data_IF_364005903727
#
_entry.id   IF_364005903727
#
_cell.length_a   1.000
_cell.length_b   1.000
_cell.length_c   1.000
_cell.angle_alpha   90.00
_cell.angle_beta   90.00
_cell.angle_gamma   90.00
#
_symmetry.space_group_name_H-M   'P 1'
#
loop_
_entity.id
_entity.type
_entity.pdbx_description
1 polymer ?
#
# COMPACT_ATOMS: atom_id res chain seq x y z
N UNK A 1 -13.36 7.92 -78.18
CA UNK A 1 -12.14 8.64 -77.29
C UNK A 1 -12.54 8.44 -75.46
N UNK A 2 -11.95 7.12 -74.87
CA UNK A 2 -12.33 7.02 -73.47
C UNK A 2 -11.25 7.23 -72.42
N UNK A 3 -11.99 7.99 -71.99
CA UNK A 3 -11.32 8.66 -70.16
C UNK A 3 -11.50 7.81 -69.39
N UNK A 4 -9.87 7.39 -68.76
CA UNK A 4 -9.87 6.48 -67.61
C UNK A 4 -9.83 7.09 -66.21
N UNK A 5 -10.82 6.86 -65.53
CA UNK A 5 -10.35 7.48 -64.36
C UNK A 5 -9.52 7.07 -63.42
N UNK A 6 -8.60 7.80 -63.13
CA UNK A 6 -7.52 6.97 -61.81
C UNK A 6 -8.02 7.06 -60.72
N UNK A 7 -8.44 6.03 -59.55
CA UNK A 7 -8.69 6.19 -58.60
C UNK A 7 -7.70 6.34 -57.67
N UNK A 8 -7.34 7.29 -56.79
CA UNK A 8 -6.30 7.46 -56.07
C UNK A 8 -6.40 6.62 -54.69
N UNK A 9 -5.27 5.47 -54.95
CA UNK A 9 -5.03 4.64 -52.95
C UNK A 9 -4.56 5.31 -52.21
N UNK A 10 -4.99 5.78 -51.29
CA UNK A 10 -4.56 6.47 -49.94
C UNK A 10 -3.75 5.00 -49.50
N UNK A 11 -2.74 5.42 -49.20
CA UNK A 11 -1.69 4.29 -47.94
C UNK A 11 -2.01 5.14 -46.69
N UNK A 12 -2.96 4.47 -46.01
CA UNK A 12 -3.10 4.12 -44.44
C UNK A 12 -1.66 3.70 -44.04
N UNK A 13 -0.90 4.80 -43.17
CA UNK A 13 0.42 4.41 -42.54
C UNK A 13 -0.37 4.24 -41.60
N UNK A 14 -0.59 2.61 -40.71
CA UNK A 14 -0.35 2.54 -39.60
C UNK A 14 1.06 2.74 -39.06
N UNK A 15 0.94 4.15 -37.89
CA UNK A 15 1.67 4.39 -37.12
C UNK A 15 1.43 3.75 -35.49
N UNK A 16 1.88 2.52 -35.12
CA UNK A 16 2.28 1.78 -34.45
C UNK A 16 3.02 2.79 -33.32
N UNK A 17 1.61 3.24 -32.10
CA UNK A 17 1.93 3.83 -31.27
C UNK A 17 3.43 3.25 -30.01
N UNK A 18 4.59 3.49 -30.71
CA UNK A 18 5.41 3.07 -29.65
C UNK A 18 4.97 2.87 -28.31
N UNK A 19 5.11 1.75 -27.55
CA UNK A 19 4.77 1.62 -26.14
C UNK A 19 5.44 2.20 -25.53
N UNK A 20 5.20 3.66 -24.40
CA UNK A 20 6.43 4.24 -23.70
C UNK A 20 6.62 3.11 -22.52
N UNK A 21 7.96 2.74 -23.30
CA UNK A 21 8.85 2.19 -21.73
C UNK A 21 8.81 2.62 -20.48
N UNK A 22 7.50 2.50 -19.96
CA UNK A 22 7.82 3.48 -18.44
C UNK A 22 9.49 3.36 -17.81
N UNK A 23 9.71 4.40 -17.07
CA UNK A 23 10.90 4.52 -16.23
C UNK A 23 10.51 3.13 -15.35
N UNK A 24 12.21 2.63 -15.11
CA UNK A 24 12.20 1.35 -13.93
C UNK A 24 11.45 1.61 -12.79
N UNK A 25 10.50 1.35 -12.11
CA UNK A 25 10.14 1.40 -10.94
C UNK A 25 11.19 1.87 -9.90
N UNK A 26 11.08 3.05 -9.17
CA UNK A 26 12.13 3.42 -8.32
C UNK A 26 11.28 3.10 -6.75
N UNK A 27 12.12 1.91 -6.06
CA UNK A 27 11.40 1.81 -4.74
C UNK A 27 12.18 3.22 -3.70
N UNK A 28 11.09 3.20 -2.88
CA UNK A 28 10.87 4.51 -1.71
C UNK A 28 12.20 4.01 -0.70
N UNK A 29 12.82 2.72 -0.85
CA UNK A 29 13.96 2.49 0.28
C UNK A 29 15.00 2.06 -0.64
N UNK A 30 16.15 2.47 -0.79
CA UNK A 30 17.46 2.37 -1.55
C UNK A 30 18.07 1.03 -0.57
N UNK A 31 17.88 -0.31 -1.04
CA UNK A 31 18.32 -1.57 -0.42
C UNK A 31 19.67 -1.39 -1.69
N UNK A 32 20.68 -1.41 -1.08
CA UNK A 32 22.27 -1.97 -0.96
C UNK A 32 22.03 -3.16 -2.48
N UNK A 33 22.85 -3.06 -3.20
CA UNK A 33 23.36 -4.52 -4.26
C UNK A 33 23.45 -5.49 -3.19
N UNK A 34 23.01 -6.77 -3.03
CA UNK A 34 23.29 -8.48 -2.88
C UNK A 34 24.93 -7.98 -1.82
N UNK A 35 24.75 -8.21 -0.93
CA UNK A 35 26.07 -8.55 0.05
C UNK A 35 25.82 -9.55 0.89
N UNK A 36 26.93 -10.83 1.23
CA UNK A 36 27.16 -11.47 2.15
C UNK A 36 27.28 -10.97 4.02
N UNK A 37 27.26 -9.74 3.68
CA UNK A 37 27.61 -9.39 5.43
C UNK A 37 25.84 -9.19 5.70
N UNK A 38 24.83 -8.88 4.32
CA UNK A 38 23.42 -9.44 5.15
C UNK A 38 22.96 -10.59 5.13
N UNK A 39 23.56 -12.23 4.79
CA UNK A 39 23.34 -13.12 4.94
C UNK A 39 22.52 -13.71 6.20
N UNK A 40 22.99 -12.56 7.47
CA UNK A 40 22.24 -13.31 8.79
C UNK A 40 20.91 -12.64 9.27
N UNK A 41 21.01 -11.30 8.58
CA UNK A 41 20.01 -10.44 8.79
C UNK A 41 18.72 -10.85 9.38
N UNK A 42 17.95 -10.72 10.73
CA UNK A 42 16.86 -10.83 10.62
C UNK A 42 15.60 -11.17 9.56
N UNK A 43 15.10 -10.41 8.57
CA UNK A 43 14.52 -10.33 7.63
C UNK A 43 14.92 -11.45 6.80
N UNK A 44 16.53 -11.73 6.47
CA UNK A 44 16.73 -13.26 5.44
C UNK A 44 16.79 -14.43 6.05
N UNK A 45 17.19 -14.58 7.11
CA UNK A 45 17.08 -15.63 7.70
C UNK A 45 15.74 -16.37 8.58
N UNK A 46 14.61 -15.02 8.63
CA UNK A 46 13.32 -15.41 8.38
C UNK A 46 12.72 -15.50 7.62
N UNK A 47 12.84 -15.06 6.15
CA UNK A 47 12.63 -15.60 5.12
C UNK A 47 13.35 -16.94 4.91
N UNK A 48 14.44 -17.17 4.63
CA UNK A 48 14.96 -18.83 4.75
C UNK A 48 14.10 -19.45 5.22
N UNK A 49 13.57 -19.55 6.99
CA UNK A 49 12.96 -20.12 7.32
C UNK A 49 11.23 -20.55 6.89
N UNK A 50 10.87 -20.01 6.45
CA UNK A 50 9.67 -20.07 5.32
C UNK A 50 9.79 -20.83 3.52
N UNK A 51 10.85 -20.93 3.17
CA UNK A 51 10.95 -21.59 2.15
C UNK A 51 10.12 -23.06 1.40
N UNK A 52 9.84 -23.73 2.28
CA UNK A 52 9.26 -24.55 2.01
C UNK A 52 7.75 -24.06 2.24
N UNK A 53 6.95 -23.03 2.38
CA UNK A 53 6.04 -22.43 2.69
C UNK A 53 5.37 -22.05 0.80
N UNK A 54 4.25 -22.93 0.89
CA UNK A 54 3.40 -22.81 -0.54
C UNK A 54 2.32 -21.74 -0.64
N UNK A 55 2.05 -21.12 -1.81
CA UNK A 55 0.70 -19.72 -1.91
C UNK A 55 -0.26 -20.41 -1.77
N UNK A 56 -1.09 -19.83 -1.04
CA UNK A 56 -2.43 -20.36 -1.37
C UNK A 56 -3.90 -19.67 -1.87
N UNK A 57 -3.13 -19.00 -3.02
CA UNK A 57 -4.34 -18.34 -3.53
C UNK A 57 -5.69 -18.33 -4.24
N UNK A 58 -6.43 -17.66 -3.86
CA UNK A 58 -7.72 -17.33 -3.77
C UNK A 58 -8.38 -16.55 -4.73
N UNK A 59 -9.22 -16.75 -5.86
CA UNK A 59 -9.64 -15.93 -6.70
C UNK A 59 -10.54 -14.39 -6.25
N UNK A 60 -11.15 -14.44 -4.91
CA UNK A 60 -11.72 -13.84 -4.19
C UNK A 60 -11.36 -13.89 -2.64
N UNK A 61 -10.94 -12.81 -2.30
CA UNK A 61 -10.76 -12.73 -0.43
C UNK A 61 -11.80 -11.47 -0.05
N UNK A 62 -12.29 -12.23 1.13
CA UNK A 62 -13.49 -10.94 1.67
C UNK A 62 -13.24 -11.71 3.36
N UNK A 63 -13.09 -10.06 3.69
CA UNK A 63 -12.69 -10.36 5.87
C UNK A 63 -13.82 -9.07 5.66
N UNK A 64 -14.17 -8.18 5.18
CA UNK A 64 -14.71 -7.06 5.48
C UNK A 64 -16.06 -6.91 5.39
N UNK A 65 -16.80 -6.99 7.04
CA UNK A 65 -17.73 -6.55 7.14
C UNK A 65 -18.21 -7.99 7.85
N UNK A 66 -17.38 -8.95 7.89
CA UNK A 66 -17.61 -10.64 8.14
C UNK A 66 -16.68 -10.39 9.70
N UNK A 67 -17.52 -11.46 10.63
CA UNK A 67 -16.84 -11.79 11.95
C UNK A 67 -16.09 -12.72 11.58
N UNK A 68 -14.86 -13.31 12.59
CA UNK A 68 -14.61 -14.41 12.32
C UNK A 68 -15.16 -15.59 12.30
N UNK A 69 -14.79 -16.80 11.34
CA UNK A 69 -15.54 -17.95 11.31
C UNK A 69 -16.85 -17.83 10.43
N UNK A 70 -17.25 -16.44 10.08
CA UNK A 70 -18.56 -16.13 8.86
C UNK A 70 -18.11 -16.50 7.26
N UNK A 71 -18.90 -16.74 6.74
CA UNK A 71 -18.31 -16.74 5.08
C UNK A 71 -16.89 -17.43 4.67
N UNK A 72 -16.34 -16.62 3.89
CA UNK A 72 -14.97 -16.96 3.53
C UNK A 72 -13.96 -16.40 4.35
N UNK A 73 -13.73 -15.70 5.89
CA UNK A 73 -13.18 -14.74 6.17
C UNK A 73 -11.98 -15.67 6.84
N UNK A 74 -12.02 -16.79 7.35
CA UNK A 74 -11.07 -17.66 7.57
C UNK A 74 -10.03 -17.97 6.52
N UNK A 75 -10.90 -18.55 5.27
CA UNK A 75 -9.99 -18.69 4.15
C UNK A 75 -9.22 -17.54 4.10
N UNK A 76 -9.61 -16.19 3.70
CA UNK A 76 -9.33 -15.15 3.39
C UNK A 76 -8.38 -14.55 4.41
N UNK A 77 -7.84 -14.74 5.23
CA UNK A 77 -7.36 -14.25 6.59
C UNK A 77 -5.86 -15.26 6.13
N UNK A 78 -6.55 -16.54 5.90
CA UNK A 78 -5.13 -17.46 5.48
C UNK A 78 -4.48 -16.91 4.33
N UNK A 79 -4.87 -17.52 3.51
CA UNK A 79 -4.58 -16.98 2.01
C UNK A 79 -3.67 -15.78 1.81
N UNK A 80 -4.05 -14.63 3.01
CA UNK A 80 -3.41 -12.97 2.96
C UNK A 80 -1.87 -13.25 3.42
N UNK A 81 -1.89 -14.28 4.29
CA UNK A 81 -0.01 -14.61 4.85
C UNK A 81 0.49 -14.78 3.39
N UNK A 82 0.37 -14.96 2.08
CA UNK A 82 0.84 -14.91 1.10
C UNK A 82 1.74 -13.91 0.58
N UNK A 83 1.38 -12.48 0.91
CA UNK A 83 1.47 -11.23 0.33
C UNK A 83 2.54 -10.80 1.10
N UNK A 84 2.47 -11.12 2.79
CA UNK A 84 3.75 -10.72 3.14
C UNK A 84 4.81 -11.30 3.34
N UNK A 85 4.68 -12.71 2.96
CA UNK A 85 5.84 -13.70 2.78
C UNK A 85 5.92 -13.61 1.75
N UNK A 86 5.80 -12.88 0.81
CA UNK A 86 6.13 -12.77 -0.93
C UNK A 86 7.22 -11.54 -0.37
N UNK A 87 6.52 -10.34 -0.13
CA UNK A 87 7.27 -9.40 0.11
C UNK A 87 8.54 -9.49 0.61
N UNK A 88 8.65 -9.92 2.03
CA UNK A 88 10.07 -10.44 2.96
C UNK A 88 10.92 -11.43 1.91
N UNK A 89 10.43 -12.18 1.06
CA UNK A 89 11.39 -12.74 0.09
C UNK A 89 11.95 -12.79 -0.97
N UNK A 90 11.37 -11.17 -1.20
CA UNK A 90 11.47 -10.24 -2.71
C UNK A 90 12.94 -9.34 -1.70
N UNK A 91 12.53 -8.81 -0.35
CA UNK A 91 13.50 -8.10 0.69
C UNK A 91 14.82 -9.01 0.69
N UNK A 92 14.33 -9.52 1.19
CA UNK A 92 15.61 -11.03 1.31
C UNK A 92 17.17 -10.98 0.31
N UNK A 93 15.72 -11.40 -0.61
CA UNK A 93 16.34 -11.54 -1.86
C UNK A 93 17.79 -10.57 -2.13
N UNK A 94 17.62 -8.79 -2.44
CA UNK A 94 17.49 -7.87 -2.63
C UNK A 94 18.56 -7.47 -1.75
N UNK A 95 18.79 -8.06 -0.52
CA UNK A 95 19.91 -7.92 0.27
C UNK A 95 21.26 -9.37 0.26
N UNK A 96 20.78 -10.18 -0.29
CA UNK A 96 21.17 -11.66 0.10
C UNK A 96 21.93 -12.08 -1.55
N UNK A 97 20.94 -11.91 -1.91
CA UNK A 97 21.44 -12.38 -3.59
C UNK A 97 20.88 -13.81 -3.53
N UNK A 98 20.13 -14.65 -2.59
CA UNK A 98 19.99 -15.18 -2.56
C UNK A 98 19.28 -16.52 -3.66
N UNK A 99 19.21 -17.03 -4.28
CA UNK A 99 18.28 -17.40 -6.05
C UNK A 99 17.16 -18.24 -5.09
N UNK A 100 17.14 -18.62 -4.16
CA UNK A 100 16.07 -19.10 -3.39
C UNK A 100 14.82 -18.46 -3.33
N UNK A 101 15.64 -17.62 -2.59
CA UNK A 101 14.49 -16.17 -2.48
C UNK A 101 13.62 -15.44 -3.85
N UNK A 102 14.35 -15.67 -4.71
CA UNK A 102 13.72 -15.29 -6.03
C UNK A 102 13.25 -15.99 -6.28
N UNK A 103 13.14 -17.17 -6.45
CA UNK A 103 12.12 -18.58 -6.79
C UNK A 103 11.23 -18.45 -5.90
N UNK A 104 11.20 -18.38 -4.52
CA UNK A 104 10.01 -18.00 -3.55
C UNK A 104 8.79 -16.97 -4.36
N UNK A 105 9.49 -16.07 -4.29
CA UNK A 105 8.93 -14.94 -4.61
C UNK A 105 8.27 -14.75 -6.22
N UNK A 106 8.87 -15.65 -7.18
CA UNK A 106 8.22 -15.91 -8.05
C UNK A 106 7.17 -16.61 -7.93
N UNK A 107 7.39 -17.82 -7.32
CA UNK A 107 6.31 -18.68 -6.73
C UNK A 107 5.01 -18.19 -6.43
N UNK A 108 4.94 -17.06 -5.51
CA UNK A 108 4.01 -16.21 -5.03
C UNK A 108 3.49 -15.73 -6.13
N UNK A 109 3.61 -14.87 -6.46
CA UNK A 109 3.57 -14.03 -7.35
C UNK A 109 3.26 -14.94 -8.92
N UNK A 110 3.14 -15.93 -9.12
CA UNK A 110 2.86 -16.48 -10.39
C UNK A 110 1.45 -16.91 -9.77
N UNK A 111 1.68 -17.61 -8.72
CA UNK A 111 0.05 -18.06 -8.29
C UNK A 111 -1.10 -16.97 -8.04
N UNK A 112 -0.80 -16.12 -7.57
CA UNK A 112 -1.45 -14.79 -7.33
C UNK A 112 -1.85 -14.42 -8.50
N UNK A 113 -1.10 -13.82 -9.24
CA UNK A 113 -1.56 -13.55 -10.49
C UNK A 113 -2.42 -13.78 -11.65
N UNK A 114 -2.15 -15.26 -11.83
CA UNK A 114 -3.28 -16.49 -12.74
C UNK A 114 -4.10 -16.74 -11.63
N UNK A 115 -4.53 -16.32 -10.41
CA UNK A 115 -5.43 -16.76 -9.49
C UNK A 115 -6.71 -16.05 -9.89
N UNK A 116 -6.13 -14.63 -9.20
CA UNK A 116 -6.85 -13.19 -8.52
C UNK A 116 -7.91 -12.65 -9.28
N UNK A 117 -8.88 -12.68 -8.56
CA UNK A 117 -9.77 -11.31 -9.67
C UNK A 117 -10.53 -10.12 -9.08
N UNK A 118 -9.37 -9.31 -8.94
CA UNK A 118 -10.63 -8.05 -8.30
C UNK A 118 -11.70 -7.63 -8.57
N UNK A 119 -12.28 -7.44 -7.09
CA UNK A 119 -13.88 -7.25 -6.69
C UNK A 119 -13.62 -5.45 -6.55
N UNK A 120 -12.45 -4.97 -5.97
CA UNK A 120 -12.27 -3.59 -5.52
C UNK A 120 -12.74 -3.24 -4.21
N UNK A 121 -13.01 -4.47 -3.45
CA UNK A 121 -13.12 -3.56 -2.42
C UNK A 121 -11.65 -3.32 -1.60
N UNK A 122 -11.32 -2.43 -1.19
CA UNK A 122 -10.21 -1.66 -1.06
C UNK A 122 -9.63 -1.79 0.32
N UNK A 123 -10.68 -2.26 1.20
CA UNK A 123 -10.35 -3.13 2.66
C UNK A 123 -9.74 -4.29 2.76
N UNK A 124 -10.67 -5.16 1.56
CA UNK A 124 -9.91 -6.65 1.56
C UNK A 124 -8.65 -6.63 0.90
N UNK A 125 -8.47 -5.71 -0.46
CA UNK A 125 -7.87 -5.66 -1.56
C UNK A 125 -6.38 -4.94 -0.52
N UNK A 126 -6.66 -4.54 0.39
CA UNK A 126 -5.75 -3.31 0.99
C UNK A 126 -3.72 -3.94 0.85
N UNK A 127 -4.03 -5.26 1.20
CA UNK A 127 -2.58 -5.83 1.43
C UNK A 127 -1.94 -6.59 0.27
N UNK A 128 -2.54 -6.52 -0.67
CA UNK A 128 -2.08 -6.52 -2.14
C UNK A 128 -0.97 -5.98 -2.69
N UNK A 129 -0.89 -4.45 -1.79
CA UNK A 129 0.03 -4.17 -1.83
C UNK A 129 1.80 -4.18 -2.15
N UNK A 130 1.92 -5.39 -0.49
CA UNK A 130 2.88 -6.72 -0.61
C UNK A 130 3.13 -6.86 -1.77
N UNK A 131 2.17 -7.89 -2.69
CA UNK A 131 3.20 -8.36 -3.92
C UNK A 131 3.48 -7.18 -4.72
N UNK A 132 2.53 -6.52 -5.08
CA UNK A 132 2.81 -5.08 -5.83
C UNK A 132 4.23 -4.47 -5.45
N UNK A 133 4.53 -4.58 -4.18
CA UNK A 133 6.15 -3.82 -3.28
C UNK A 133 7.28 -5.27 -4.40
N UNK A 134 6.71 -6.44 -3.89
CA UNK A 134 7.19 -7.76 -4.12
C UNK A 134 8.11 -7.47 -5.28
N UNK A 135 6.93 -7.39 -6.27
CA UNK A 135 7.08 -7.32 -8.05
C UNK A 135 7.82 -6.40 -8.38
N UNK A 136 7.89 -4.97 -7.78
CA UNK A 136 8.99 -3.86 -8.53
C UNK A 136 10.17 -4.26 -7.91
N UNK A 137 10.42 -4.76 -6.85
CA UNK A 137 11.74 -5.14 -6.42
C UNK A 137 12.51 -6.32 -6.98
N UNK A 138 11.74 -7.01 -7.51
CA UNK A 138 12.44 -8.53 -7.96
C UNK A 138 12.00 -8.51 -10.12
N UNK A 139 11.23 -7.67 -10.50
CA UNK A 139 10.84 -7.55 -12.04
C UNK A 139 11.73 -7.92 -13.06
N UNK A 140 12.95 -7.49 -12.73
CA UNK A 140 13.90 -7.33 -13.99
C UNK A 140 14.75 -8.78 -13.74
N UNK A 141 14.69 -9.85 -12.94
CA UNK A 141 14.84 -10.91 -12.71
C UNK A 141 13.78 -11.88 -12.52
N UNK A 142 12.69 -11.79 -12.53
CA UNK A 142 11.32 -12.69 -13.05
C UNK A 142 11.54 -13.30 -13.97
N UNK A 143 10.92 -14.28 -14.28
CA UNK A 143 10.55 -15.25 -15.72
C UNK A 143 9.99 -14.11 -15.96
N UNK A 144 9.80 -13.98 -17.77
CA UNK A 144 9.11 -13.10 -18.87
C UNK A 144 7.31 -13.40 -18.54
N UNK A 145 6.66 -14.63 -17.95
CA UNK A 145 5.67 -15.05 -17.96
C UNK A 145 4.83 -14.14 -16.49
N UNK A 146 5.64 -14.84 -15.46
CA UNK A 146 5.29 -13.68 -14.06
C UNK A 146 5.70 -12.84 -14.32
N UNK A 147 6.08 -11.91 -14.89
CA UNK A 147 6.23 -10.90 -14.60
C UNK A 147 5.25 -9.74 -15.66
N UNK A 148 4.87 -10.61 -16.83
CA UNK A 148 4.17 -10.23 -17.72
C UNK A 148 2.82 -10.04 -16.70
N UNK A 149 2.31 -11.34 -16.61
CA UNK A 149 0.90 -11.77 -15.81
C UNK A 149 0.89 -11.00 -14.15
N UNK A 150 2.05 -10.58 -14.20
CA UNK A 150 1.80 -9.62 -12.44
C UNK A 150 1.50 -8.11 -13.17
N UNK A 151 2.21 -7.79 -14.05
CA UNK A 151 2.08 -5.93 -14.48
C UNK A 151 0.32 -6.59 -14.72
N UNK A 152 -0.27 -7.40 -15.35
CA UNK A 152 -1.43 -7.15 -15.98
C UNK A 152 -2.64 -7.09 -14.76
N UNK A 153 -2.20 -7.79 -14.12
CA UNK A 153 -3.15 -7.78 -12.72
C UNK A 153 -2.79 -6.05 -12.08
N UNK A 154 -1.32 -6.15 -11.80
CA UNK A 154 -0.98 -4.68 -11.20
C UNK A 154 -2.00 -3.48 -12.36
N UNK A 155 -1.80 -3.60 -13.28
CA UNK A 155 -2.73 -2.66 -14.29
C UNK A 155 -3.74 -2.53 -13.77
N UNK A 156 -4.91 -3.56 -13.80
CA UNK A 156 -5.97 -3.91 -13.73
C UNK A 156 -7.02 -3.12 -12.09
N UNK A 157 -5.17 -3.31 -11.10
CA UNK A 157 -5.78 -2.88 -10.36
C UNK A 157 -5.78 -1.07 -9.68
N UNK A 158 -4.82 -0.81 -10.63
CA UNK A 158 -4.49 0.52 -10.94
C UNK A 158 -5.98 1.41 -11.78
N UNK A 159 -6.02 0.86 -12.99
CA UNK A 159 -7.13 1.61 -12.96
C UNK A 159 -8.59 1.00 -12.88
N UNK A 160 -9.02 0.12 -12.33
CA UNK A 160 -9.99 0.38 -11.70
C UNK A 160 -10.43 0.76 -10.52
N UNK A 161 -9.55 1.00 -9.59
CA UNK A 161 -9.39 2.18 -8.63
C UNK A 161 -9.01 3.49 -9.21
N UNK A 162 -8.32 4.17 -10.04
CA UNK A 162 -8.35 4.96 -10.64
C UNK A 162 -9.92 5.58 -11.32
N UNK A 163 -10.29 4.83 -11.83
CA UNK A 163 -12.10 4.59 -12.32
C UNK A 163 -12.62 4.97 -11.48
N UNK A 164 -12.48 4.43 -9.77
CA UNK A 164 -13.52 4.32 -9.16
C UNK A 164 -13.28 6.08 -8.38
N UNK A 165 -12.20 6.50 -7.83
CA UNK A 165 -12.06 7.73 -7.39
C UNK A 165 -12.13 8.53 -8.32
N UNK A 166 -11.92 8.73 -9.80
CA UNK A 166 -12.95 9.46 -10.27
C UNK A 166 -14.49 9.76 -10.25
N UNK A 167 -15.01 8.54 -10.53
CA UNK A 167 -16.06 8.37 -10.44
C UNK A 167 -16.81 8.64 -9.05
N UNK A 168 -15.91 8.79 -7.84
CA UNK A 168 -16.70 9.59 -6.76
C UNK A 168 -15.81 11.10 -6.66
N UNK A 169 -15.84 11.37 -7.81
CA UNK A 169 -14.88 12.89 -6.92
C UNK A 169 -15.86 13.75 -6.71
N UNK A 170 -15.51 14.62 -5.57
CA UNK A 170 -16.30 15.32 -4.79
C UNK A 170 -17.77 14.80 -3.94
N UNK A 171 -17.54 13.18 -3.77
CA UNK A 171 -18.72 12.98 -2.99
C UNK A 171 -18.25 12.99 -1.42
N UNK A 172 -19.46 13.36 -1.00
CA UNK A 172 -19.42 13.48 0.28
C UNK A 172 -19.98 12.44 1.48
N UNK A 173 -20.21 11.42 0.68
CA UNK A 173 -20.62 9.66 1.45
C UNK A 173 -18.79 9.18 1.83
N UNK A 174 -20.13 9.17 3.20
CA UNK A 174 -18.65 8.57 4.27
C UNK A 174 -17.15 8.10 3.71
N UNK A 175 -17.65 6.63 3.25
CA UNK A 175 -16.85 5.54 2.53
C UNK A 175 -16.23 6.51 1.18
N UNK A 176 -16.69 7.37 0.69
CA UNK A 176 -15.86 8.03 -0.14
C UNK A 176 -14.64 8.71 0.32
N UNK A 177 -14.90 9.02 1.75
CA UNK A 177 -13.99 9.98 2.48
C UNK A 177 -13.33 9.88 3.58
N UNK A 178 -13.36 8.72 3.63
CA UNK A 178 -12.34 8.15 5.37
C UNK A 178 -11.50 7.06 4.80
N UNK A 179 -11.04 6.03 6.28
CA UNK A 179 -10.28 4.57 5.55
C UNK A 179 -10.49 4.17 4.18
N UNK A 180 -11.76 3.94 3.83
CA UNK A 180 -11.62 3.28 2.87
C UNK A 180 -11.18 3.81 1.26
N UNK A 181 -11.35 5.45 1.52
CA UNK A 181 -10.82 6.30 0.00
C UNK A 181 -9.06 6.26 0.33
N UNK A 182 -8.52 6.25 1.48
CA UNK A 182 -7.43 6.12 1.71
C UNK A 182 -6.82 4.37 1.42
N UNK A 183 -7.18 4.00 1.03
CA UNK A 183 -7.17 2.55 0.89
C UNK A 183 -7.05 2.50 -0.45
N UNK A 184 -7.82 2.91 -0.96
CA UNK A 184 -8.19 3.14 -2.85
C UNK A 184 -6.96 3.92 -3.08
N UNK A 185 -6.47 5.15 -2.36
CA UNK A 185 -5.27 6.31 -2.81
C UNK A 185 -3.84 5.21 -2.74
N UNK A 186 -3.81 4.15 -1.70
CA UNK A 186 -2.92 3.26 -1.39
C UNK A 186 -2.78 2.10 -2.51
N UNK A 187 -3.32 1.54 -2.79
CA UNK A 187 -3.71 0.57 -3.67
C UNK A 187 -3.02 1.18 -5.43
N UNK A 188 -3.93 2.21 -5.48
CA UNK A 188 -3.66 3.08 -6.69
C UNK A 188 -1.73 3.89 -7.06
N UNK A 189 -1.55 4.42 -5.96
CA UNK A 189 -0.30 4.82 -5.84
C UNK A 189 0.99 3.53 -5.45
N UNK A 190 0.81 2.36 -4.68
CA UNK A 190 1.47 1.50 -4.94
C UNK A 190 1.92 0.79 -6.39
N UNK A 191 0.60 0.51 -6.51
CA UNK A 191 0.24 0.43 -8.30
C UNK A 191 1.13 0.66 -9.56
N UNK A 192 0.84 2.09 -9.09
CA UNK A 192 1.56 2.94 -10.56
C UNK A 192 2.57 2.99 -10.28
N UNK A 193 3.28 2.82 -8.65
CA UNK A 193 4.61 3.08 -8.56
C UNK A 193 5.55 1.60 -9.25
N UNK A 194 5.42 0.51 -8.56
CA UNK A 194 5.65 -0.56 -9.12
C UNK A 194 5.54 -0.82 -10.69
N UNK A 195 4.61 -0.31 -11.80
CA UNK A 195 4.53 -0.42 -13.19
C UNK A 195 5.73 0.67 -13.34
N UNK A 196 5.93 1.62 -12.54
CA UNK A 196 6.54 3.27 -13.28
C UNK A 196 5.96 3.73 -13.87
N UNK A 197 4.70 3.89 -14.19
CA UNK A 197 3.76 4.42 -14.93
C UNK A 197 3.70 5.85 -14.76
N UNK A 198 4.33 7.00 -15.50
CA UNK A 198 4.67 8.53 -14.98
C UNK A 198 2.88 8.98 -15.33
N UNK A 199 1.62 8.68 -15.84
CA UNK A 199 0.66 9.00 -15.97
C UNK A 199 -0.21 8.73 -14.84
N UNK A 200 -0.48 7.70 -14.43
CA UNK A 200 -0.76 6.70 -12.92
C UNK A 200 -0.10 7.78 -11.81
N UNK A 201 1.14 7.41 -11.91
CA UNK A 201 1.66 8.53 -10.72
C UNK A 201 1.29 9.82 -10.68
N UNK A 202 1.09 10.17 -11.82
CA UNK A 202 0.45 11.81 -11.87
C UNK A 202 -0.79 11.87 -10.96
N UNK A 203 -1.56 10.92 -11.62
CA UNK A 203 -2.68 10.84 -11.10
C UNK A 203 -2.99 10.56 -9.55
N UNK A 204 -2.54 9.57 -9.10
CA UNK A 204 -2.19 9.00 -7.74
C UNK A 204 -1.68 9.84 -6.68
N UNK A 205 -0.58 10.87 -7.23
CA UNK A 205 -0.06 12.15 -6.16
C UNK A 205 -1.64 13.22 -6.30
N UNK A 206 -2.25 13.41 -7.39
CA UNK A 206 -3.24 14.24 -7.27
C UNK A 206 -3.98 13.97 -6.37
N UNK A 207 -4.60 12.55 -6.34
CA UNK A 207 -5.72 11.90 -5.34
C UNK A 207 -5.42 11.76 -4.04
N UNK A 208 -4.46 11.65 -3.54
CA UNK A 208 -3.60 11.88 -2.49
C UNK A 208 -4.09 13.18 -2.08
N UNK A 209 -3.86 14.56 -2.55
CA UNK A 209 -3.87 15.71 -2.18
C UNK A 209 -5.65 16.02 -1.84
N UNK A 210 -6.18 15.67 -2.77
CA UNK A 210 -7.87 15.52 -3.26
C UNK A 210 -8.34 14.90 -1.38
N UNK A 211 -7.55 13.62 -1.41
CA UNK A 211 -8.17 12.84 -0.08
C UNK A 211 -7.58 13.33 1.01
N UNK A 212 -6.37 14.12 1.07
CA UNK A 212 -6.09 14.89 2.44
C UNK A 212 -6.95 15.93 2.37
N UNK A 213 -7.33 16.79 1.35
CA UNK A 213 -7.99 17.61 1.68
C UNK A 213 -9.86 17.25 2.64
N UNK A 214 -10.55 16.35 1.90
CA UNK A 214 -11.84 15.48 2.56
C UNK A 214 -11.51 14.61 3.79
N UNK A 215 -10.84 14.06 4.17
CA UNK A 215 -10.39 13.31 5.30
C UNK A 215 -9.69 13.67 6.36
N UNK A 216 -8.63 14.80 6.12
CA UNK A 216 -7.82 15.67 7.40
C UNK A 216 -8.42 16.72 7.25
N UNK A 217 -9.23 17.41 8.58
CA UNK A 217 -9.01 18.30 9.38
C UNK A 217 -8.38 19.13 9.09
N UNK A 218 -8.50 20.95 9.01
CA UNK A 218 -7.14 22.04 9.62
C UNK A 218 -6.07 21.59 11.19
N UNK A 219 -6.99 21.25 11.86
CA UNK A 219 -6.41 20.44 13.58
C UNK A 219 -6.34 19.32 13.14
N UNK A 220 -5.94 18.13 12.12
CA UNK A 220 -5.38 17.53 12.13
C UNK A 220 -6.21 15.90 12.48
N UNK A 221 -6.92 16.36 12.83
CA UNK A 221 -8.63 14.89 13.18
C UNK A 221 -9.11 14.56 11.71
N UNK A 222 -9.05 13.36 11.73
CA UNK A 222 -9.40 12.52 10.84
C UNK A 222 -10.77 12.59 10.59
N UNK A 223 -11.37 12.73 9.35
CA UNK A 223 -12.98 11.63 9.57
C UNK A 223 -13.07 10.60 10.13
N UNK A 224 -12.20 9.52 10.30
CA UNK A 224 -12.69 8.00 11.15
C UNK A 224 -12.67 8.64 12.40
N UNK A 225 -12.08 9.30 12.66
CA UNK A 225 -11.94 10.11 14.32
C UNK A 225 -13.06 10.75 14.88
N UNK A 226 -13.73 11.14 14.25
CA UNK A 226 -15.25 12.07 14.36
C UNK A 226 -16.04 11.21 13.89
N UNK A 227 -15.97 10.00 13.57
CA UNK A 227 -16.77 9.35 13.55
C UNK A 227 -17.14 7.74 14.19
N UNK A 228 -16.08 7.51 15.08
CA UNK A 228 -15.84 6.09 15.31
C UNK A 228 -15.45 6.53 16.88
N UNK A 229 -15.04 7.89 17.11
CA UNK A 229 -14.35 8.07 18.26
C UNK A 229 -13.14 7.07 18.57
N UNK A 230 -12.40 6.67 18.07
CA UNK A 230 -11.32 5.71 17.79
C UNK A 230 -9.91 5.99 17.21
N UNK A 231 -8.98 5.93 18.18
CA UNK A 231 -7.55 6.10 17.38
C UNK A 231 -6.96 4.52 16.68
N UNK A 232 -7.50 3.52 16.77
CA UNK A 232 -7.40 2.59 16.37
C UNK A 232 -7.78 2.68 14.52
N UNK A 233 -8.80 3.58 14.22
CA UNK A 233 -9.18 3.72 12.55
C UNK A 233 -8.40 5.20 12.40
N UNK A 234 -7.97 6.12 13.19
CA UNK A 234 -6.85 7.20 12.99
C UNK A 234 -5.98 6.60 12.40
N UNK A 235 -5.13 5.17 12.83
CA UNK A 235 -4.16 4.52 12.64
C UNK A 235 -4.33 4.06 11.43
N UNK A 236 -5.75 2.83 11.14
CA UNK A 236 -6.01 2.23 10.24
C UNK A 236 -6.28 3.18 8.83
N UNK A 237 -6.46 4.48 8.78
CA UNK A 237 -6.68 5.62 7.80
C UNK A 237 -5.38 6.14 7.21
N UNK A 238 -4.62 6.73 8.35
CA UNK A 238 -3.06 7.63 8.51
C UNK A 238 -2.01 6.53 7.57
N UNK A 239 -2.33 4.80 7.77
CA UNK A 239 -1.20 3.97 7.53
C UNK A 239 -0.98 3.74 5.76
N UNK A 240 -2.28 3.96 5.10
CA UNK A 240 -2.56 3.72 3.63
C UNK A 240 -1.93 4.62 3.17
N UNK A 241 -2.17 5.76 3.66
CA UNK A 241 -1.40 7.48 3.12
C UNK A 241 -0.44 7.48 3.11
N UNK A 242 0.21 7.16 4.43
CA UNK A 242 1.92 7.43 4.70
C UNK A 242 2.14 6.53 3.17
N UNK A 243 1.25 5.25 3.34
CA UNK A 243 2.41 4.29 2.36
C UNK A 243 2.36 4.94 0.63
N UNK A 244 1.10 5.41 0.47
CA UNK A 244 1.03 6.20 -0.83
C UNK A 244 2.14 7.57 -0.53
N UNK A 245 2.19 7.96 -0.31
CA UNK A 245 3.28 9.00 -0.30
C UNK A 245 4.35 8.45 0.18
N UNK A 246 4.85 7.52 1.09
CA UNK A 246 6.40 6.46 0.48
C UNK A 246 6.56 6.03 -1.06
N UNK A 247 5.42 5.27 -1.68
CA UNK A 247 5.31 4.89 -2.66
C UNK A 247 5.94 6.06 -4.00
N UNK A 248 5.06 6.79 -3.54
CA UNK A 248 5.66 8.20 -4.94
C UNK A 248 6.62 8.73 -4.50
N UNK A 249 7.45 9.05 -2.94
CA UNK A 249 8.42 10.09 -3.00
C UNK A 249 9.19 9.98 -3.81
N UNK A 250 9.42 8.44 -4.56
CA UNK A 250 11.25 8.74 -5.50
C UNK A 250 10.84 9.48 -6.83
N UNK A 251 9.57 9.79 -7.26
CA UNK A 251 8.77 10.27 -8.46
C UNK A 251 8.90 12.02 -8.21
N UNK A 252 9.06 12.42 -7.12
CA UNK A 252 8.84 13.83 -7.34
C UNK A 252 9.71 14.54 -5.79
N UNK A 253 10.27 15.88 -5.65
CA UNK A 253 10.80 16.08 -5.13
C UNK A 253 10.50 16.75 -3.39
N UNK A 254 9.10 16.95 -3.70
CA UNK A 254 8.21 17.36 -2.66
C UNK A 254 8.06 15.78 -1.91
N UNK A 255 8.12 16.65 -0.33
CA UNK A 255 7.70 15.68 0.72
C UNK A 255 5.82 15.71 0.78
N UNK A 256 5.36 14.75 0.56
CA UNK A 256 4.15 14.49 0.19
C UNK A 256 3.29 14.33 1.48
N UNK A 257 4.10 14.21 2.95
CA UNK A 257 3.36 14.12 3.90
C UNK A 257 3.49 15.18 4.72
N UNK A 258 4.00 16.05 4.30
CA UNK A 258 3.98 17.94 4.77
C UNK A 258 3.23 18.65 3.79
N UNK A 259 3.03 18.24 2.14
CA UNK A 259 2.22 18.52 1.47
C UNK A 259 0.75 19.17 1.74
N UNK A 260 0.69 20.34 1.26
CA UNK A 260 -0.77 21.12 2.36
C UNK A 260 -1.59 21.02 1.11
N UNK A 261 -3.08 20.98 1.59
CA UNK A 261 -4.01 20.60 1.18
C UNK A 261 -4.77 21.59 0.73
N UNK A 262 -6.13 21.94 -0.43
CA UNK A 262 -6.87 23.41 -0.35
C UNK A 262 -6.55 23.45 0.91
N UNK A 263 -7.47 22.32 1.83
CA UNK A 263 -7.84 23.00 3.09
C UNK A 263 -7.08 23.47 4.30
N UNK A 264 -5.83 23.18 3.64
CA UNK A 264 -4.48 23.71 4.64
C UNK A 264 -4.38 22.61 5.67
N UNK A 265 -5.12 21.53 5.59
CA UNK A 265 -4.51 20.00 5.97
C UNK A 265 -3.58 19.84 5.70
N UNK A 266 -3.00 18.85 6.14
CA UNK A 266 -1.81 17.47 5.63
C UNK A 266 -1.84 16.22 6.50
N UNK A 267 -1.38 15.33 5.63
CA UNK A 267 -1.18 13.74 6.73
C UNK A 267 0.45 14.29 8.12
N UNK A 268 1.32 15.41 7.91
CA UNK A 268 2.06 15.24 9.18
C UNK A 268 1.12 16.05 10.23
N UNK A 269 0.37 16.72 9.71
CA UNK A 269 -0.65 17.63 10.90
C UNK A 269 -1.50 16.60 11.50
N UNK A 270 -1.94 15.70 10.73
CA UNK A 270 -2.79 14.68 11.37
C UNK A 270 -1.51 13.37 12.41
N UNK A 271 -0.60 13.27 11.82
CA UNK A 271 0.51 12.55 12.45
C UNK A 271 1.21 13.44 13.70
N UNK A 272 0.86 14.72 13.12
CA UNK A 272 1.27 15.23 15.06
C UNK A 272 0.16 15.47 15.86
N UNK A 273 -1.10 15.72 15.40
CA UNK A 273 -2.53 15.30 16.17
C UNK A 273 -2.36 14.31 17.27
N UNK A 274 -2.10 12.98 16.59
CA UNK A 274 -2.18 11.33 17.20
C UNK A 274 -0.83 11.17 18.17
N UNK A 275 0.35 12.08 18.00
CA UNK A 275 1.79 12.01 18.36
C UNK A 275 1.74 11.71 20.09
N UNK A 276 0.92 12.86 20.82
CA UNK A 276 0.39 12.70 22.27
C UNK A 276 -0.27 11.70 22.80
N UNK A 277 -0.50 10.96 21.82
CA UNK A 277 -1.23 9.63 22.39
C UNK A 277 -0.36 8.10 22.46
N UNK A 278 0.26 8.72 20.87
CA UNK A 278 1.31 7.60 20.61
C UNK A 278 2.60 7.73 21.48
N UNK A 279 3.27 8.59 21.90
CA UNK A 279 3.70 8.82 23.34
C UNK A 279 3.34 8.15 24.76
N UNK A 280 2.05 7.94 24.71
CA UNK A 280 1.61 7.87 26.30
C UNK A 280 1.08 9.14 27.02
N UNK A 281 1.41 9.97 26.41
CA UNK A 281 0.56 11.88 27.21
C UNK A 281 -0.52 11.88 27.35
N UNK A 282 -1.23 11.36 26.44
CA UNK A 282 -2.23 11.15 26.79
C UNK A 282 -2.91 9.76 26.14
N UNK A 283 -3.73 9.80 27.08
CA UNK A 283 -5.06 8.13 26.85
C UNK A 283 -6.33 8.44 26.13
N UNK A 284 -7.12 7.59 25.63
CA UNK A 284 -7.90 7.41 24.95
C UNK A 284 -8.71 6.05 25.61
N UNK A 285 -9.86 5.95 25.60
CA UNK A 285 -11.05 5.19 25.89
C UNK A 285 -11.52 4.68 24.60
N UNK A 286 -11.14 3.82 23.50
CA UNK A 286 -11.70 3.46 22.26
C UNK A 286 -13.40 3.20 21.92
N UNK A 287 -13.98 3.87 20.94
CA UNK A 287 -15.32 3.60 20.23
C UNK A 287 -16.25 3.94 21.41
N UNK A 288 -16.12 4.54 22.48
CA UNK A 288 -17.25 5.38 23.96
C UNK A 288 -18.14 5.66 22.80
N UNK A 289 -18.32 6.84 21.74
CA UNK A 289 -19.03 7.55 21.22
C UNK A 289 -19.24 7.22 19.50
N UNK A 290 -18.83 5.36 19.19
CA UNK A 290 -18.94 5.06 17.82
C UNK A 290 -20.79 5.53 17.22
N UNK A 291 -20.91 5.87 16.17
CA UNK A 291 -21.69 6.15 15.36
C UNK A 291 -21.91 4.94 14.47
N UNK A 292 -20.77 4.13 14.00
CA UNK A 292 -20.60 2.64 13.55
C UNK A 292 -21.41 1.79 14.27
N UNK A 293 -22.40 0.61 13.18
CA UNK A 293 -23.27 0.00 14.37
C UNK A 293 -22.18 -1.47 13.88
N UNK A 294 -21.55 -1.67 12.82
CA UNK A 294 -20.76 -2.63 13.02
C UNK A 294 -19.44 -2.73 14.18
N UNK A 295 -18.98 -1.80 14.75
CA UNK A 295 -17.99 -1.53 15.57
C UNK A 295 -18.85 -1.83 17.21
N UNK A 296 -19.84 -2.01 17.22
CA UNK A 296 -20.79 -2.01 18.30
C UNK A 296 -20.77 -3.77 18.43
N UNK A 297 -20.84 -4.27 17.09
CA UNK A 297 -20.91 -6.02 16.97
C UNK A 297 -19.49 -6.23 16.86
N UNK A 298 -18.36 -6.04 16.93
CA UNK A 298 -17.18 -6.20 17.54
C UNK A 298 -16.86 -6.20 18.43
N UNK A 299 -17.30 -5.08 19.46
CA UNK A 299 -17.13 -4.93 21.20
C UNK A 299 -18.25 -6.01 21.28
N UNK A 300 -19.17 -6.43 21.35
CA UNK A 300 -20.13 -7.12 21.55
C UNK A 300 -19.43 -8.60 21.54
N UNK A 301 -18.86 -9.06 20.35
CA UNK A 301 -18.13 -10.12 19.89
C UNK A 301 -16.55 -10.29 21.13
N UNK A 302 -16.12 -9.34 21.22
CA UNK A 302 -15.16 -9.38 22.02
C UNK A 302 -14.07 -8.87 21.25
N UNK A 303 -13.90 -8.44 20.01
CA UNK A 303 -13.01 -8.44 19.17
C UNK A 303 -11.45 -7.82 20.08
N UNK A 304 -10.53 -7.92 19.91
CA UNK A 304 -9.59 -6.88 20.85
C UNK A 304 -9.19 -5.64 19.64
N UNK A 305 -8.60 -4.45 20.38
CA UNK A 305 -9.24 -3.48 19.95
C UNK A 305 -9.93 -2.77 19.66
N UNK A 306 -11.59 -3.39 20.05
CA UNK A 306 -12.81 -2.82 19.47
C UNK A 306 -13.55 -2.82 21.00
N UNK A 307 -12.77 -1.45 21.98
CA UNK A 307 -12.72 -1.00 23.41
C UNK A 307 -11.32 -1.17 24.30
N UNK A 308 -11.68 -0.23 25.56
CA UNK A 308 -10.90 -0.25 26.28
C UNK A 308 -9.80 0.78 25.90
N UNK A 309 -8.89 1.36 27.27
CA UNK A 309 -7.63 2.12 26.31
C UNK A 309 -7.21 1.86 25.51
N UNK A 310 -6.78 2.81 24.27
CA UNK A 310 -5.65 2.47 23.27
C UNK A 310 -4.45 2.49 23.58
N UNK A 311 -4.05 1.25 23.10
CA UNK A 311 -2.78 0.87 23.18
C UNK A 311 -1.44 1.57 22.20
N UNK A 312 -0.84 2.70 22.82
CA UNK A 312 0.33 3.52 21.93
C UNK A 312 1.35 2.19 20.53
N UNK A 313 1.72 1.69 21.07
CA UNK A 313 2.11 0.16 19.85
C UNK A 313 1.36 -0.53 19.12
N UNK A 314 0.18 0.15 19.03
CA UNK A 314 -0.73 -0.07 17.70
C UNK A 314 -0.51 1.15 16.73
N UNK A 315 0.34 2.21 17.11
CA UNK A 315 1.14 3.18 16.38
C UNK A 315 2.08 2.88 15.28
N UNK A 316 2.87 1.67 16.48
CA UNK A 316 4.25 1.41 15.69
C UNK A 316 4.85 1.59 14.28
N UNK A 317 3.91 0.75 13.58
CA UNK A 317 4.07 0.73 11.79
C UNK A 317 3.87 2.09 11.59
N UNK A 318 3.07 2.67 11.35
CA UNK A 318 2.73 3.99 11.10
C UNK A 318 3.77 5.12 11.02
N UNK A 319 4.28 5.00 12.86
CA UNK A 319 5.39 6.00 12.68
C UNK A 319 6.72 5.92 11.86
N UNK A 320 7.18 4.32 12.23
CA UNK A 320 8.08 3.44 11.71
C UNK A 320 8.25 4.20 9.87
N UNK A 321 7.15 4.21 9.28
CA UNK A 321 7.19 4.35 8.08
C UNK A 321 7.38 6.16 7.65
N UNK A 322 5.95 6.57 8.53
CA UNK A 322 6.49 8.24 8.68
C UNK A 322 7.42 8.63 8.78
N UNK A 323 8.42 8.20 9.53
CA UNK A 323 10.12 8.21 10.07
C UNK A 323 10.74 8.32 8.77
N UNK A 324 10.30 7.82 7.88
CA UNK A 324 11.82 7.33 6.62
C UNK A 324 11.76 8.88 5.63
N UNK A 325 10.35 9.46 5.46
CA UNK A 325 10.13 11.26 5.38
C UNK A 325 10.31 12.21 6.45
N UNK A 326 9.88 11.38 7.40
CA UNK A 326 10.04 12.65 8.56
C UNK A 326 10.52 12.27 9.47
N UNK A 327 12.19 12.70 9.52
CA UNK A 327 12.85 12.10 10.70
C UNK A 327 12.60 12.98 12.34
N UNK A 328 11.52 13.16 12.52
CA UNK A 328 10.91 13.77 13.57
C UNK A 328 10.57 12.69 14.71
N UNK A 329 10.03 12.02 13.78
CA UNK A 329 9.10 10.74 14.35
C UNK A 329 10.60 9.27 14.76
N UNK A 330 11.84 9.61 14.20
CA UNK A 330 12.69 8.59 14.64
C UNK A 330 12.52 7.94 15.87
N UNK A 331 12.81 8.97 17.27
CA UNK A 331 12.74 8.97 18.41
C UNK A 331 11.25 8.51 19.00
N UNK A 332 9.97 9.13 18.26
CA UNK A 332 9.10 7.75 18.66
C UNK A 332 8.91 6.72 18.15
N UNK A 333 9.10 6.32 16.74
CA UNK A 333 9.41 5.34 16.27
C UNK A 333 9.65 3.70 17.48
N UNK A 334 11.02 4.69 17.45
CA UNK A 334 12.54 4.06 18.17
C UNK A 334 11.70 3.62 20.20
N UNK A 335 11.02 4.25 20.61
CA UNK A 335 9.65 4.13 21.84
C UNK A 335 8.95 3.01 21.75
N UNK A 336 8.09 2.88 20.18
CA UNK A 336 7.00 2.09 20.18
C UNK A 336 7.10 0.92 19.67
N UNK A 337 8.71 0.25 19.37
CA UNK A 337 9.22 -0.27 19.01
C UNK A 337 9.92 -1.21 18.03
N UNK A 338 9.78 -2.37 17.69
CA UNK A 338 10.58 -2.37 16.26
C UNK A 338 9.71 -2.58 15.36
N UNK A 339 10.20 -1.88 14.29
CA UNK A 339 9.63 -1.62 12.86
C UNK A 339 9.27 -2.63 11.87
N UNK A 340 8.53 -2.94 11.27
CA UNK A 340 8.47 -4.26 10.12
C UNK A 340 9.65 -4.31 9.66
N UNK A 341 9.74 -5.81 9.19
CA UNK A 341 11.15 -6.56 8.69
C UNK A 341 11.94 -5.66 7.42
N UNK A 342 10.76 -5.17 6.49
CA UNK A 342 11.33 -4.62 5.45
C UNK A 342 11.23 -2.86 6.15
N UNK A 343 11.03 -2.27 6.81
CA UNK A 343 11.78 -0.98 7.49
C UNK A 343 12.96 -0.81 7.83
N UNK A 344 13.20 -2.04 8.43
CA UNK A 344 14.40 -2.18 9.26
C UNK A 344 15.69 -2.44 8.32
N UNK A 345 15.78 -3.17 7.56
CA UNK A 345 15.98 -3.42 5.94
C UNK A 345 16.60 -2.03 5.37
N UNK A 346 15.63 -1.14 5.30
CA UNK A 346 15.54 -0.09 4.79
C UNK A 346 16.52 1.11 5.92
N UNK A 347 16.22 0.74 6.90
CA UNK A 347 17.18 1.57 7.76
C UNK A 347 18.75 1.22 8.15
N UNK A 348 19.33 0.04 7.34
CA UNK A 348 20.45 -0.69 7.65
C UNK A 348 21.05 -0.02 6.39
N UNK A 349 20.83 0.51 5.54
CA UNK A 349 20.82 1.40 4.38
C UNK A 349 22.12 2.47 3.85
N UNK A 350 23.28 2.13 3.85
CA UNK A 350 24.33 3.02 4.32
C UNK A 350 24.14 4.77 3.55
N UNK A 351 23.11 4.74 2.39
CA UNK A 351 22.65 6.00 1.90
C UNK A 351 21.78 6.79 2.59
N UNK A 352 21.78 6.89 3.59
CA UNK A 352 21.32 8.10 4.44
C UNK A 352 21.96 8.58 5.78
N UNK A 353 22.92 9.41 5.30
CA UNK A 353 23.65 10.63 5.93
C UNK A 353 23.31 11.66 5.53
#
# INVERSE_FOLDING_TARGET
MNTRHLIPVALLTLTCAAAHAGDAPRWWCPLTAPSPAHANDAVVTDALAHLDAQPHPMAHVHTQGLLPHQGIHDASDEAERDWPLALRAAVAWRLSGKPELLQQTARYLDAWANTYQPDFNPIDETNLANLFQAYALTRDALPAATRNAMATLIHRIAEGYLARLQAKAGSTYINDINNWQSHRIKLLAVSAAALGDPPLIAAARERLLLQVAANIRPDGRTVDFAQRDALHYVTYDLEPLVQAALALSPYGKDNLLEGRSSTGSSIAAALDWLEPYAEGRRAHQEFVHTSEPFDIERQKAGLKGYGGTWDPHNSAALYAQAAVLLPKYRALSGQLGSAPPVLQACALSPERK
#
